data_IF_086880535861
#
_entry.id   IF_086880535861
#
_cell.length_a   1.000
_cell.length_b   1.000
_cell.length_c   1.000
_cell.angle_alpha   90.00
_cell.angle_beta   90.00
_cell.angle_gamma   90.00
#
_symmetry.space_group_name_H-M   'P 1'
#
loop_
_entity.id
_entity.type
_entity.pdbx_description
1 polymer ?
#
# COMPACT_ATOMS: atom_id res chain seq x y z
N UNK A 1 -7.12 -15.20 -2.85
CA UNK A 1 -5.69 -15.20 -3.91
C UNK A 1 -6.13 -16.30 -5.07
N UNK A 2 -6.14 -16.26 -6.60
CA UNK A 2 -6.76 -17.04 -7.41
C UNK A 2 -5.27 -16.98 -8.13
N UNK A 3 -5.33 -18.34 -9.22
CA UNK A 3 -4.11 -18.73 -9.54
C UNK A 3 -3.81 -17.25 -10.81
N UNK A 4 -4.67 -16.97 -11.12
CA UNK A 4 -4.57 -15.56 -11.84
C UNK A 4 -3.34 -14.45 -11.47
N UNK A 5 -3.41 -14.19 -9.63
CA UNK A 5 -2.99 -13.49 -9.37
C UNK A 5 -1.70 -13.56 -8.75
N UNK A 6 -1.47 -14.94 -8.95
CA UNK A 6 0.08 -16.07 -8.59
C UNK A 6 0.89 -15.64 -10.46
N UNK A 7 0.32 -15.87 -11.25
CA UNK A 7 0.83 -15.64 -12.41
C UNK A 7 1.35 -14.56 -12.45
N UNK A 8 0.23 -13.40 -12.22
CA UNK A 8 0.70 -12.10 -12.59
C UNK A 8 2.07 -11.69 -11.63
N UNK A 9 2.05 -11.94 -10.43
CA UNK A 9 2.75 -11.34 -9.15
C UNK A 9 4.30 -12.27 -10.10
N UNK A 10 4.40 -13.58 -10.64
CA UNK A 10 5.68 -14.11 -11.09
C UNK A 10 6.05 -13.11 -12.86
N UNK A 11 5.42 -12.69 -13.48
CA UNK A 11 5.16 -11.69 -14.30
C UNK A 11 5.89 -10.54 -14.46
N UNK A 12 5.37 -9.91 -12.97
CA UNK A 12 6.04 -8.74 -12.05
C UNK A 12 7.54 -8.98 -12.00
N UNK A 13 7.52 -10.03 -11.08
CA UNK A 13 9.23 -10.51 -10.79
C UNK A 13 10.07 -10.40 -11.88
N UNK A 14 9.53 -11.26 -12.81
CA UNK A 14 10.32 -11.47 -14.25
C UNK A 14 10.26 -10.37 -14.50
N UNK A 15 10.00 -9.77 -14.80
CA UNK A 15 9.88 -7.87 -15.44
C UNK A 15 11.21 -7.24 -14.19
N UNK A 16 10.96 -7.43 -13.08
CA UNK A 16 12.10 -6.67 -12.63
C UNK A 16 13.55 -7.32 -12.63
N UNK A 17 13.60 -8.59 -12.48
CA UNK A 17 14.51 -9.03 -12.66
C UNK A 17 15.55 -8.92 -13.91
N UNK A 18 14.11 -8.46 -14.98
CA UNK A 18 15.15 -8.39 -16.69
C UNK A 18 15.66 -6.91 -16.51
N UNK A 19 14.74 -6.03 -16.12
CA UNK A 19 15.51 -4.15 -15.91
C UNK A 19 16.00 -4.04 -15.01
N UNK A 20 16.06 -4.60 -13.64
CA UNK A 20 17.23 -4.18 -12.42
C UNK A 20 18.22 -5.50 -11.52
N UNK A 21 17.93 -6.40 -12.64
CA UNK A 21 18.87 -7.34 -12.19
C UNK A 21 19.40 -7.79 -10.77
N UNK A 22 19.91 -8.47 -10.36
CA UNK A 22 20.61 -8.49 -8.63
C UNK A 22 21.16 -7.27 -8.24
N UNK A 23 20.66 -6.35 -8.53
CA UNK A 23 21.22 -4.63 -8.29
C UNK A 23 20.54 -4.46 -7.21
N UNK A 24 21.20 -3.31 -6.25
CA UNK A 24 20.78 -2.13 -5.61
C UNK A 24 19.14 -1.45 -6.09
N UNK A 25 18.88 -1.54 -7.26
CA UNK A 25 17.42 -0.53 -7.96
C UNK A 25 16.21 -2.10 -7.47
N UNK A 26 16.73 -3.36 -7.50
CA UNK A 26 15.79 -4.33 -7.61
C UNK A 26 15.19 -4.15 -5.94
N UNK A 27 16.74 -4.25 -5.25
CA UNK A 27 16.23 -3.89 -3.69
C UNK A 27 15.31 -3.19 -2.87
N UNK A 28 15.53 -2.06 -3.62
CA UNK A 28 15.15 -0.75 -3.54
C UNK A 28 13.64 -0.27 -3.90
N UNK A 29 13.44 -1.22 -5.23
CA UNK A 29 12.08 -1.34 -5.61
C UNK A 29 11.11 -2.30 -4.70
N UNK A 30 11.80 -3.75 -4.30
CA UNK A 30 11.46 -4.37 -2.79
C UNK A 30 10.63 -3.64 -2.03
N UNK A 31 12.15 -2.92 -0.82
CA UNK A 31 11.30 -2.12 0.15
C UNK A 31 10.29 -1.45 -0.15
N UNK A 32 10.14 -0.52 -1.37
CA UNK A 32 9.63 0.66 -1.40
C UNK A 32 7.77 -0.53 -1.59
N UNK A 33 7.62 -1.20 -2.96
CA UNK A 33 6.60 -1.94 -2.35
C UNK A 33 6.13 -2.63 -1.42
N UNK A 34 7.36 -2.73 -0.40
CA UNK A 34 6.58 -3.34 1.37
C UNK A 34 5.55 -2.68 1.89
N UNK A 35 6.11 -1.03 1.78
CA UNK A 35 5.28 -0.13 2.79
C UNK A 35 3.74 0.04 2.43
N UNK A 36 3.54 0.11 1.53
CA UNK A 36 2.07 0.10 0.69
C UNK A 36 1.09 -1.35 0.80
N UNK A 37 1.92 -2.47 0.82
CA UNK A 37 1.27 -3.49 1.11
C UNK A 37 0.97 -3.77 2.33
N UNK A 38 2.13 -3.46 3.51
CA UNK A 38 1.96 -3.07 5.25
C UNK A 38 0.55 -2.43 5.57
N UNK A 39 0.39 -1.75 5.02
CA UNK A 39 -0.99 -0.53 5.01
C UNK A 39 -2.09 -0.89 4.81
N UNK A 40 -2.03 -1.36 3.17
CA UNK A 40 -3.12 -2.49 3.06
C UNK A 40 -3.62 -3.71 4.23
N UNK A 41 -2.63 -4.22 4.51
CA UNK A 41 -3.21 -5.04 5.15
C UNK A 41 -3.21 -5.03 6.54
N UNK A 42 -2.74 -4.07 7.38
CA UNK A 42 -2.82 -3.08 8.34
C UNK A 42 -4.67 -2.72 8.54
N UNK A 43 -4.93 -1.83 7.74
CA UNK A 43 -6.29 -1.16 7.55
C UNK A 43 -7.05 -2.14 6.64
N UNK A 44 -6.87 -2.71 5.66
CA UNK A 44 -7.80 -3.06 4.77
C UNK A 44 -8.64 -4.56 4.61
N UNK A 45 -7.31 -5.72 5.32
CA UNK A 45 -7.50 -7.41 4.84
C UNK A 45 -8.23 -7.47 6.39
N UNK A 46 -8.04 -6.93 7.48
CA UNK A 46 -9.09 -7.33 8.68
C UNK A 46 -9.75 -6.49 9.06
N UNK A 47 -8.95 -5.21 9.82
CA UNK A 47 -9.80 -4.49 10.88
C UNK A 47 -11.34 -3.64 10.09
N UNK A 48 -10.99 -2.69 8.79
CA UNK A 48 -11.88 -2.48 8.24
C UNK A 48 -13.48 -3.16 7.98
N UNK A 49 -12.69 -4.55 7.55
CA UNK A 49 -13.73 -5.42 6.97
C UNK A 49 -14.63 -6.07 7.55
N UNK A 50 -14.12 -6.05 8.87
CA UNK A 50 -15.00 -6.60 9.75
C UNK A 50 -15.91 -5.69 11.00
N UNK A 51 -15.37 -4.58 10.94
CA UNK A 51 -16.02 -3.45 11.24
C UNK A 51 -17.24 -2.88 10.70
N UNK A 52 -16.97 -2.88 8.92
CA UNK A 52 -17.80 -2.22 8.17
C UNK A 52 -18.49 -3.06 7.48
N UNK A 53 -18.58 -4.15 7.68
CA UNK A 53 -19.56 -5.09 6.74
C UNK A 53 -20.89 -5.83 7.93
N UNK A 54 -20.76 -5.66 8.76
CA UNK A 54 -21.78 -5.74 9.46
C UNK A 54 -22.45 -4.74 9.97
N UNK A 55 -21.90 -3.28 9.50
CA UNK A 55 -22.86 -1.88 9.95
C UNK A 55 -23.63 -1.70 8.53
N UNK A 56 -22.58 -2.48 7.38
CA UNK A 56 -23.13 -1.80 6.07
C UNK A 56 -25.06 -3.17 5.82
N UNK A 57 -24.44 -4.07 6.70
CA UNK A 57 -25.94 -5.28 6.57
C UNK A 57 -26.59 -5.12 7.10
N UNK A 58 -26.59 -4.53 8.59
CA UNK A 58 -27.52 -3.48 8.99
C UNK A 58 -28.40 -2.36 8.71
N UNK A 59 -27.84 -1.95 8.07
CA UNK A 59 -27.97 -0.41 7.21
C UNK A 59 -29.18 -1.00 5.68
N UNK A 60 -28.63 -2.00 5.17
CA UNK A 60 -29.66 -2.26 4.01
C UNK A 60 -30.17 -3.49 4.15
N UNK A 61 -31.06 -3.73 5.29
CA UNK A 61 -31.94 -4.38 5.95
C UNK A 61 -32.82 -3.65 6.59
N UNK A 62 -32.24 -2.16 7.01
CA UNK A 62 -33.27 -1.28 8.13
C UNK A 62 -33.66 -0.20 7.34
N UNK A 63 -32.77 0.62 6.63
CA UNK A 63 -32.46 1.70 6.24
C UNK A 63 -32.90 1.70 4.30
N UNK A 64 -33.44 2.87 3.79
CA UNK A 64 -33.82 3.32 2.32
C UNK A 64 -32.14 3.43 1.73
N UNK A 65 -32.57 2.74 0.77
CA UNK A 65 -31.12 3.04 -0.72
C UNK A 65 -30.40 3.85 -0.02
N UNK A 66 -31.17 5.45 0.19
CA UNK A 66 -30.77 6.82 -0.18
C UNK A 66 -29.61 6.37 0.99
N UNK A 67 -29.65 6.21 2.60
CA UNK A 67 -28.95 5.90 3.58
C UNK A 67 -28.15 5.15 3.62
N UNK A 68 -28.22 3.96 2.80
CA UNK A 68 -27.18 3.12 2.68
C UNK A 68 -26.06 3.55 1.76
N UNK A 69 -26.48 4.71 0.64
CA UNK A 69 -25.33 5.34 0.06
C UNK A 69 -24.66 6.36 0.79
N UNK A 70 -25.14 7.20 1.40
CA UNK A 70 -24.97 7.80 2.44
C UNK A 70 -23.52 8.01 3.19
N UNK A 71 -24.01 6.61 3.39
CA UNK A 71 -23.09 5.42 4.88
C UNK A 71 -21.81 5.17 4.11
N UNK A 72 -22.10 4.54 2.82
CA UNK A 72 -21.05 4.32 2.11
C UNK A 72 -19.93 5.15 1.24
N UNK A 73 -21.04 6.65 1.30
CA UNK A 73 -20.15 7.98 0.61
C UNK A 73 -19.08 8.51 1.80
N UNK A 74 -20.35 8.12 2.84
CA UNK A 74 -19.10 8.90 3.99
C UNK A 74 -18.04 8.38 4.32
N UNK A 75 -18.06 6.59 4.34
CA UNK A 75 -17.05 5.66 4.75
C UNK A 75 -15.75 6.09 3.40
N UNK A 76 -16.44 5.69 2.37
CA UNK A 76 -15.60 5.91 1.32
C UNK A 76 -14.23 6.95 1.16
N UNK A 77 -15.35 8.76 1.39
CA UNK A 77 -14.66 10.00 1.82
C UNK A 77 -14.01 10.12 2.35
N UNK A 78 -13.76 9.19 3.65
CA UNK A 78 -13.12 9.57 5.18
C UNK A 78 -12.13 8.56 4.89
N UNK A 79 -12.36 7.31 4.44
CA UNK A 79 -10.92 6.30 4.40
C UNK A 79 -10.24 6.75 3.21
N UNK A 80 -10.92 7.62 2.15
CA UNK A 80 -9.75 7.98 1.18
C UNK A 80 -9.22 9.15 1.83
N UNK A 81 -9.58 10.25 2.30
CA UNK A 81 -8.78 11.18 2.80
C UNK A 81 -7.70 10.81 4.01
N UNK A 82 -8.31 9.45 4.55
CA UNK A 82 -7.04 8.97 5.97
C UNK A 82 -5.93 8.54 4.95
N UNK A 83 -6.33 7.78 3.74
CA UNK A 83 -5.42 7.10 2.92
C UNK A 83 -4.38 8.05 2.11
N UNK A 84 -4.94 9.02 1.45
CA UNK A 84 -4.33 9.94 1.15
C UNK A 84 -3.30 10.88 2.02
N UNK A 85 -3.42 11.11 3.38
CA UNK A 85 -2.64 11.65 4.50
C UNK A 85 -1.87 10.59 4.93
N UNK A 86 -2.37 9.39 5.26
CA UNK A 86 -0.84 8.65 5.11
C UNK A 86 -0.37 8.15 4.27
N UNK A 87 -0.21 8.99 2.93
CA UNK A 87 0.45 8.76 1.75
C UNK A 87 1.18 10.05 1.97
N UNK A 88 0.41 11.17 1.64
CA UNK A 88 1.82 12.17 2.07
C UNK A 88 2.43 12.29 3.09
N UNK A 89 2.29 12.03 4.44
CA UNK A 89 2.79 11.61 5.34
C UNK A 89 4.19 10.45 5.25
N UNK A 90 3.69 9.58 4.57
CA UNK A 90 4.84 8.77 4.17
C UNK A 90 5.83 8.65 2.91
N UNK A 91 5.41 9.72 2.07
CA UNK A 91 6.26 10.44 1.04
C UNK A 91 6.95 11.38 1.70
N UNK A 92 6.85 12.42 2.85
CA UNK A 92 7.48 13.36 3.36
C UNK A 92 8.49 12.84 4.10
N UNK A 93 8.20 11.58 4.98
CA UNK A 93 8.47 10.63 6.05
C UNK A 93 9.72 10.14 5.51
N UNK A 94 9.53 9.72 3.69
CA UNK A 94 10.30 8.23 2.92
C UNK A 94 11.42 7.96 3.70
N UNK A 95 12.60 9.22 3.88
CA UNK A 95 13.47 8.18 5.21
C UNK A 95 13.40 7.58 6.10
N UNK A 96 13.11 7.95 7.03
CA UNK A 96 12.79 7.70 8.08
C UNK A 96 11.90 6.33 8.56
N UNK A 97 11.25 5.86 6.73
CA UNK A 97 10.55 4.67 6.82
C UNK A 97 11.38 3.73 6.21
N UNK A 98 12.40 4.32 5.11
CA UNK A 98 13.40 3.74 4.96
C UNK A 98 14.38 3.19 5.87
N UNK A 99 14.93 3.74 6.66
CA UNK A 99 15.38 3.31 8.14
C UNK A 99 14.60 2.23 8.47
N UNK A 100 13.35 2.20 8.77
CA UNK A 100 12.54 1.41 9.88
C UNK A 100 12.63 -0.16 8.50
N UNK A 101 12.32 0.33 7.63
CA UNK A 101 11.26 -0.96 6.72
C UNK A 101 12.96 -1.62 6.03
N UNK A 102 14.30 -1.25 5.83
CA UNK A 102 15.20 -1.42 5.31
C UNK A 102 16.47 -0.58 6.12
N UNK A 103 16.56 -1.31 7.64
CA UNK A 103 17.52 -1.11 8.15
C UNK A 103 19.04 -1.50 7.86
N UNK A 104 18.70 -2.55 6.85
CA UNK A 104 20.18 -3.28 6.52
C UNK A 104 20.94 -1.77 5.33
N UNK A 105 20.30 -0.98 5.27
CA UNK A 105 20.54 0.13 3.93
C UNK A 105 21.29 0.93 4.40
N UNK A 106 20.99 1.54 5.77
CA UNK A 106 21.74 2.28 6.67
C UNK A 106 23.41 2.21 6.44
N UNK A 107 23.75 1.47 5.63
CA UNK A 107 25.16 1.43 5.84
C UNK A 107 25.89 1.22 4.19
N UNK A 108 24.62 1.02 3.44
CA UNK A 108 24.78 1.19 1.65
C UNK A 108 24.25 2.50 1.30
N UNK A 109 25.28 3.76 1.15
CA UNK A 109 24.22 5.02 0.97
C UNK A 109 23.71 4.97 -0.89
N UNK A 110 24.28 3.91 -1.33
CA UNK A 110 23.90 3.93 -2.81
C UNK A 110 21.81 3.36 -2.70
N UNK A 111 21.78 2.19 -2.10
CA UNK A 111 20.78 1.73 -1.55
C UNK A 111 19.71 2.60 -0.94
N UNK A 112 20.37 3.43 -0.11
CA UNK A 112 19.56 4.53 0.88
C UNK A 112 18.93 5.66 -0.12
N UNK A 113 19.78 6.26 -0.71
CA UNK A 113 19.22 7.04 -1.48
C UNK A 113 18.25 6.29 -2.54
N UNK A 114 18.88 5.66 -3.20
CA UNK A 114 16.94 5.17 -4.19
C UNK A 114 16.35 4.89 -3.49
N UNK A 115 16.00 4.42 -1.95
CA UNK A 115 15.10 3.50 -1.58
C UNK A 115 14.53 5.58 -0.57
N UNK A 116 14.92 6.29 -0.70
CA UNK A 116 14.69 7.03 0.29
C UNK A 116 14.39 8.92 -0.89
N UNK A 117 14.21 8.45 -1.98
CA UNK A 117 13.72 9.37 -3.05
C UNK A 117 12.46 9.06 -3.49
N UNK A 118 11.44 10.11 -3.13
CA UNK A 118 10.19 9.81 -3.57
C UNK A 118 10.36 9.68 -5.01
N UNK A 119 11.09 9.73 -6.06
CA UNK A 119 11.36 10.24 -7.33
C UNK A 119 11.21 8.92 -8.19
N UNK A 120 11.81 7.57 -7.54
CA UNK A 120 11.43 6.33 -8.14
C UNK A 120 10.05 5.92 -8.31
N UNK A 121 8.89 6.23 -7.50
CA UNK A 121 7.68 6.47 -8.08
C UNK A 121 7.02 6.78 -9.53
N UNK A 122 7.40 7.41 -10.33
CA UNK A 122 7.14 8.53 -10.95
C UNK A 122 8.57 7.93 -12.04
N UNK A 123 9.27 7.34 -12.29
CA UNK A 123 9.79 6.92 -13.54
C UNK A 123 9.70 5.22 -14.02
#
# INVERSE_FOLDING_TARGET
>A
MTMLSRVLGLVRDMVIARYFGAGAGADAFFVAFKIPNFLRRLFAEGAFSQAFVPVLSSYRETQDISQVKRLVDAVAGSLGLVLLAVTLVAMLGSPVLTAVFAPGFLGDDVKFALTSEPSIATR
#
